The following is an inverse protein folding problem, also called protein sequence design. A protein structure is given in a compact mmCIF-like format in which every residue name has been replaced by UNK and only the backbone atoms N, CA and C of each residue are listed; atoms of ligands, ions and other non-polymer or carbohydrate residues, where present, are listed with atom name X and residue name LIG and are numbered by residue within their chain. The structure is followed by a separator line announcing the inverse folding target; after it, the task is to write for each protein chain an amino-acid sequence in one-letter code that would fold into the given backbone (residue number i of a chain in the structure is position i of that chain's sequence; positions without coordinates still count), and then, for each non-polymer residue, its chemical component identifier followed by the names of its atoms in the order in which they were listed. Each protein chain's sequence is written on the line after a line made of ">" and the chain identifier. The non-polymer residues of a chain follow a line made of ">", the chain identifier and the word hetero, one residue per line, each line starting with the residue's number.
data_IF_273410535188
#
_entry.id   IF_273410535188
#
_cell.length_a   1.000
_cell.length_b   1.000
_cell.length_c   1.000
_cell.angle_alpha   90.00
_cell.angle_beta   90.00
_cell.angle_gamma   90.00
#
_symmetry.space_group_name_H-M   'P 1'
#
loop_
_entity.id
_entity.type
_entity.pdbx_description
1 polymer ?
#
# COMPACT_ATOMS: atom_id res chain seq x y z
N UNK A 1 -8.16 -10.48 23.98
CA UNK A 1 -7.66 -8.88 23.56
C UNK A 1 -6.60 -9.54 22.67
N UNK A 2 -7.49 -9.78 21.56
CA UNK A 2 -6.43 -10.34 20.53
C UNK A 2 -6.30 -9.46 19.33
N UNK A 3 -4.89 -8.72 19.50
CA UNK A 3 -4.64 -7.59 18.75
C UNK A 3 -4.55 -7.78 16.91
N UNK A 4 -5.16 -7.07 16.51
CA UNK A 4 -5.74 -7.20 15.12
C UNK A 4 -3.98 -7.64 14.52
N UNK A 5 -4.02 -8.45 14.28
CA UNK A 5 -3.08 -9.42 13.16
C UNK A 5 -2.67 -8.48 12.20
N UNK A 6 -1.88 -7.72 11.89
CA UNK A 6 -1.58 -6.59 10.69
C UNK A 6 -0.46 -7.86 10.17
N UNK A 7 -1.22 -7.50 8.74
CA UNK A 7 -0.57 -8.50 7.42
C UNK A 7 0.77 -7.75 7.59
N UNK A 8 2.11 -8.81 7.86
CA UNK A 8 3.79 -7.92 7.59
C UNK A 8 3.74 -8.61 6.63
N UNK A 9 3.76 -7.59 5.63
CA UNK A 9 4.00 -7.16 4.05
C UNK A 9 5.23 -6.86 3.73
N UNK A 10 6.42 -5.98 5.21
CA UNK A 10 7.18 -4.68 5.18
C UNK A 10 7.88 -5.75 3.92
N UNK A 11 8.58 -4.94 2.55
CA UNK A 11 9.68 -5.12 1.81
C UNK A 11 9.14 -6.25 0.70
N UNK A 12 7.57 -6.74 0.84
CA UNK A 12 7.28 -8.11 0.38
C UNK A 12 7.24 -7.23 -1.33
N UNK A 13 7.45 -8.67 -1.98
CA UNK A 13 7.62 -8.20 -3.53
C UNK A 13 6.17 -8.63 -4.29
N UNK A 14 5.01 -8.12 -4.27
CA UNK A 14 4.00 -8.06 -5.03
C UNK A 14 4.39 -8.09 -6.23
N UNK A 15 5.16 -7.69 -7.06
CA UNK A 15 4.88 -7.38 -8.18
C UNK A 15 3.72 -8.39 -9.06
N UNK A 16 2.99 -7.34 -9.79
CA UNK A 16 1.73 -8.41 -10.51
C UNK A 16 0.55 -9.21 -9.99
N UNK A 17 0.91 -8.84 -8.72
CA UNK A 17 0.24 -9.87 -7.84
C UNK A 17 -1.55 -9.34 -7.58
N UNK A 18 -2.11 -10.02 -7.49
CA UNK A 18 -3.39 -10.07 -8.49
C UNK A 18 -4.28 -9.50 -6.38
N UNK A 19 -4.56 -8.36 -6.12
CA UNK A 19 -5.40 -7.99 -4.66
C UNK A 19 -6.45 -7.82 -4.91
N UNK A 20 -7.42 -7.95 -5.89
CA UNK A 20 -8.79 -7.49 -6.18
C UNK A 20 -9.42 -7.87 -4.70
N UNK A 21 -10.45 -6.86 -4.35
CA UNK A 21 -10.81 -6.65 -3.02
C UNK A 21 -10.22 -7.35 -1.94
N UNK A 22 -9.26 -7.58 -1.97
CA UNK A 22 -7.94 -8.06 -0.56
C UNK A 22 -8.45 -6.62 0.49
N UNK A 23 -8.32 -7.38 1.95
CA UNK A 23 -8.46 -6.36 3.08
C UNK A 23 -6.95 -6.14 3.68
N UNK A 24 -6.35 -5.17 3.50
CA UNK A 24 -5.03 -4.79 3.76
C UNK A 24 -5.27 -3.69 4.93
N UNK A 25 -6.22 -3.71 5.00
CA UNK A 25 -6.77 -2.73 6.52
C UNK A 25 -5.64 -3.00 7.64
N UNK A 26 -4.94 -1.55 7.97
CA UNK A 26 -3.40 -1.56 8.88
C UNK A 26 -2.18 -2.74 8.75
N UNK A 27 -2.73 -2.94 7.33
CA UNK A 27 -1.48 -3.94 6.83
C UNK A 27 -0.12 -2.90 6.75
N UNK A 28 1.56 -3.64 6.93
CA UNK A 28 2.30 -2.95 6.81
C UNK A 28 3.09 -3.28 5.86
N UNK A 29 2.82 -2.24 4.47
CA UNK A 29 3.79 -2.46 3.56
C UNK A 29 4.68 -2.05 3.28
N UNK A 30 5.32 -1.48 4.01
CA UNK A 30 6.71 -0.48 4.08
C UNK A 30 7.65 -1.24 3.47
N UNK A 31 8.35 -0.24 2.30
CA UNK A 31 9.06 -0.70 1.42
C UNK A 31 8.03 -2.30 0.15
N UNK A 32 7.57 -2.38 0.14
CA UNK A 32 6.51 -3.44 -0.07
C UNK A 32 6.87 -3.01 -1.86
N UNK A 33 6.89 -4.03 -2.82
CA UNK A 33 7.20 -4.15 -4.37
C UNK A 33 5.86 -4.18 -4.97
N UNK A 34 5.14 -3.03 -4.92
CA UNK A 34 3.55 -3.41 -5.78
C UNK A 34 2.96 -3.12 -7.20
N UNK A 35 4.15 -3.04 -7.95
CA UNK A 35 4.82 -2.72 -9.55
C UNK A 35 3.63 -3.12 -10.07
N UNK A 36 3.02 -2.76 -11.25
CA UNK A 36 1.87 -3.87 -11.69
C UNK A 36 0.99 -4.62 -10.97
N UNK A 37 0.90 -4.59 -9.64
CA UNK A 37 -0.11 -5.02 -8.70
C UNK A 37 -2.12 -4.57 -8.99
N UNK A 38 -2.91 -5.63 -8.74
CA UNK A 38 -3.90 -4.91 -9.23
C UNK A 38 -4.73 -5.25 -7.72
N UNK A 39 -5.18 -3.91 -7.05
CA UNK A 39 -5.41 -3.30 -5.92
C UNK A 39 -6.43 -2.44 -6.35
N UNK A 40 -7.38 -3.23 -7.21
CA UNK A 40 -9.14 -2.55 -7.80
C UNK A 40 -10.04 -3.25 -6.62
N UNK A 41 -10.43 -2.57 -5.98
CA UNK A 41 -11.51 -2.38 -4.83
C UNK A 41 -10.81 -2.99 -3.62
N UNK A 42 -9.88 -3.19 -3.59
CA UNK A 42 -8.78 -3.28 -2.04
C UNK A 42 -9.07 -2.04 -0.88
N UNK A 43 -8.66 -2.81 0.24
CA UNK A 43 -9.57 -1.30 1.33
C UNK A 43 -7.26 -1.65 1.79
N UNK A 44 -7.28 -0.09 1.41
CA UNK A 44 -6.28 0.18 2.21
C UNK A 44 -6.11 0.57 3.56
N UNK A 45 -7.22 0.77 4.12
CA UNK A 45 -7.40 2.00 5.47
C UNK A 45 -6.55 1.48 6.69
N UNK A 46 -5.35 2.34 6.72
CA UNK A 46 -4.60 2.29 7.94
C UNK A 46 -3.62 1.79 7.48
N UNK A 47 -3.70 1.10 6.14
CA UNK A 47 -1.80 0.22 5.76
C UNK A 47 -0.92 1.31 6.02
N UNK A 48 0.50 0.80 6.27
CA UNK A 48 1.61 1.71 5.81
C UNK A 48 2.21 1.74 4.80
N UNK A 49 2.06 2.33 3.75
CA UNK A 49 2.22 2.24 2.87
C UNK A 49 3.38 3.09 2.09
N UNK A 50 4.17 3.39 3.39
CA UNK A 50 5.58 4.16 3.14
C UNK A 50 6.46 3.76 2.51
N UNK A 51 7.47 4.51 1.72
CA UNK A 51 8.16 3.63 0.73
C UNK A 51 7.98 2.77 -0.20
N UNK A 52 6.79 2.51 0.14
CA UNK A 52 6.28 1.70 -1.13
C UNK A 52 6.89 1.85 -2.97
N UNK A 53 7.25 0.77 -3.40
CA UNK A 53 7.43 0.76 -4.81
C UNK A 53 6.49 0.34 -5.54
N UNK A 54 5.60 1.58 -6.31
CA UNK A 54 4.76 1.65 -7.29
C UNK A 54 4.63 2.14 -8.83
N UNK A 55 5.22 0.89 -9.67
CA UNK A 55 5.06 1.06 -10.70
C UNK A 55 3.61 0.68 -11.43
N UNK A 56 2.43 0.61 -10.86
CA UNK A 56 1.02 0.08 -10.99
C UNK A 56 0.24 1.42 -12.06
N UNK A 57 -0.21 0.94 -13.03
CA UNK A 57 -1.01 1.48 -14.09
C UNK A 57 -2.55 1.63 -13.40
N UNK A 58 -3.07 2.48 -13.26
CA UNK A 58 -4.56 2.34 -12.55
C UNK A 58 -4.73 3.29 -11.19
N UNK A 59 -3.67 3.45 -10.44
CA UNK A 59 -4.08 4.27 -9.43
C UNK A 59 -4.33 6.07 -10.14
N UNK A 60 -5.43 6.50 -9.38
CA UNK A 60 -5.48 8.01 -9.58
C UNK A 60 -4.64 9.12 -9.34
N UNK A 61 -4.55 10.30 -9.99
CA UNK A 61 -3.63 10.70 -9.69
C UNK A 61 -3.30 11.75 -7.68
N UNK A 62 -5.33 11.19 -7.79
CA UNK A 62 -5.36 11.36 -6.06
C UNK A 62 -5.04 10.15 -5.20
N UNK A 63 -4.57 8.96 -5.56
CA UNK A 63 -4.23 8.26 -4.89
C UNK A 63 -2.63 8.47 -4.72
N UNK A 64 -2.21 8.86 -5.53
CA UNK A 64 -0.60 8.71 -5.74
C UNK A 64 -0.41 9.91 -5.03
N UNK A 65 -0.81 11.38 -4.93
CA UNK A 65 -1.26 12.14 -4.19
C UNK A 65 -1.25 12.16 -2.43
N UNK A 66 -2.36 11.01 -2.47
CA UNK A 66 -2.60 10.89 -0.86
C UNK A 66 -1.61 10.17 -0.24
N UNK A 67 -1.20 8.87 -1.34
CA UNK A 67 0.46 8.31 -0.97
C UNK A 67 1.61 9.07 -0.47
N UNK A 68 1.44 10.31 -1.41
CA UNK A 68 3.02 11.07 -1.25
C UNK A 68 2.40 12.04 -0.64
N UNK A 69 1.44 12.76 -0.25
CA UNK A 69 0.95 13.38 0.92
C UNK A 69 1.30 13.06 2.37
N UNK A 70 1.17 11.70 2.13
CA UNK A 70 1.66 11.17 3.87
C UNK A 70 3.05 10.67 4.30
N UNK A 71 3.26 10.98 2.67
CA UNK A 71 5.36 10.91 2.47
C UNK A 71 5.76 12.22 2.77
N UNK A 72 4.90 13.35 3.07
CA UNK A 72 5.31 14.61 3.56
C UNK A 72 4.71 15.24 4.62
N UNK A 73 5.34 14.58 5.49
CA UNK A 73 5.69 15.00 7.18
C UNK A 73 6.65 15.39 7.88
N UNK A 74 7.44 15.14 6.69
CA UNK A 74 9.09 15.41 6.65
C UNK A 74 9.98 16.09 5.30
N UNK A 75 9.74 17.31 5.11
CA UNK A 75 11.06 18.03 4.59
C UNK A 75 10.75 19.90 5.34
N UNK A 76 11.68 19.59 6.48
CA UNK A 76 12.14 21.18 6.38
C UNK A 76 13.56 20.50 5.57
#
# INVERSE_FOLDING_TARGET
>A
MGAPRRAGLRGADLTRACLRGADLRGADLWGADLTEANLTRADLTGANLFKVIWGVKGLSEEQRRLIMEGLQASWE
#
